data_IF_273443451742
#
_entry.id   IF_273443451742
#
_cell.length_a   1.000
_cell.length_b   1.000
_cell.length_c   1.000
_cell.angle_alpha   90.00
_cell.angle_beta   90.00
_cell.angle_gamma   90.00
#
_symmetry.space_group_name_H-M   'P 1'
#
loop_
_entity.id
_entity.type
_entity.pdbx_description
1 polymer ?
#
# COMPACT_ATOMS: atom_id res chain seq x y z
N UNK A 1 82.43 -12.14 11.68
CA UNK A 1 81.85 -12.29 12.31
C UNK A 1 80.52 -11.20 12.30
N UNK A 2 79.55 -12.82 12.53
CA UNK A 2 77.84 -12.39 12.19
C UNK A 2 77.08 -11.58 12.72
N UNK A 3 76.67 -10.19 12.30
CA UNK A 3 75.45 -9.71 13.14
C UNK A 3 73.87 -10.13 12.32
N UNK A 4 73.37 -10.66 13.26
CA UNK A 4 72.38 -10.93 13.18
C UNK A 4 70.95 -10.36 13.00
N UNK A 5 70.65 -10.02 12.16
CA UNK A 5 69.37 -8.69 11.90
C UNK A 5 68.21 -9.61 12.23
N UNK A 6 67.10 -9.04 13.05
CA UNK A 6 66.13 -9.51 13.44
C UNK A 6 64.94 -8.94 12.60
N UNK A 7 64.19 -9.53 11.98
CA UNK A 7 62.75 -8.92 11.29
C UNK A 7 62.19 -8.81 12.33
N UNK A 8 61.42 -7.95 12.39
CA UNK A 8 60.37 -7.04 13.15
C UNK A 8 58.77 -7.84 11.82
N UNK A 9 58.12 -8.19 12.92
CA UNK A 9 57.39 -8.70 11.88
C UNK A 9 55.98 -7.55 11.33
N UNK A 10 55.26 -7.06 9.96
CA UNK A 10 54.86 -6.23 9.71
C UNK A 10 53.45 -6.10 10.26
N UNK A 11 53.02 -5.66 10.60
CA UNK A 11 51.35 -5.07 11.18
C UNK A 11 50.68 -5.29 10.00
N UNK A 12 49.67 -6.21 9.64
CA UNK A 12 49.02 -6.49 8.66
C UNK A 12 48.01 -5.20 9.44
N UNK A 13 48.07 -4.01 8.68
CA UNK A 13 46.67 -3.42 8.61
C UNK A 13 45.55 -3.82 8.06
N UNK A 14 44.75 -4.72 8.72
CA UNK A 14 43.33 -4.78 8.40
C UNK A 14 42.91 -3.84 8.07
N UNK A 15 42.80 -3.39 6.12
CA UNK A 15 41.67 -2.36 5.75
C UNK A 15 40.39 -3.11 6.02
N UNK A 16 39.54 -2.85 7.31
CA UNK A 16 38.27 -2.82 6.69
C UNK A 16 37.23 -2.48 5.32
N UNK A 17 37.12 -2.90 4.19
CA UNK A 17 36.84 -2.77 3.52
C UNK A 17 35.60 -2.16 3.57
N UNK A 18 34.96 -1.19 3.88
CA UNK A 18 33.50 -0.61 4.02
C UNK A 18 33.31 -0.63 2.53
N UNK A 19 32.14 -1.90 2.84
CA UNK A 19 31.56 -2.44 1.53
C UNK A 19 30.04 -1.18 1.32
N UNK A 20 30.80 -0.64 0.34
CA UNK A 20 29.66 -0.01 -0.31
C UNK A 20 28.23 0.19 -0.10
N UNK A 21 27.74 1.20 0.75
CA UNK A 21 26.11 1.03 0.94
C UNK A 21 25.83 -0.01 -0.22
N UNK A 22 24.51 -0.84 0.30
CA UNK A 22 24.30 -1.85 -1.60
C UNK A 22 23.13 -0.99 -1.80
N UNK A 23 23.26 -0.51 -3.04
CA UNK A 23 22.52 -0.10 -3.78
C UNK A 23 20.79 -0.35 -3.01
N UNK A 24 20.01 0.41 -3.22
CA UNK A 24 18.34 -0.12 -2.78
C UNK A 24 17.87 -0.49 -4.30
N UNK A 25 16.88 -1.68 -3.73
CA UNK A 25 16.48 -2.45 -4.66
C UNK A 25 15.07 -2.35 -4.61
N UNK A 26 13.88 -1.75 -5.19
CA UNK A 26 12.87 -1.78 -4.29
C UNK A 26 12.44 -2.71 -5.14
N UNK A 27 11.14 -3.80 -3.94
CA UNK A 27 10.21 -4.70 -4.06
C UNK A 27 9.25 -4.45 -4.87
N UNK A 28 8.60 -4.54 -6.47
CA UNK A 28 7.14 -4.07 -6.89
C UNK A 28 6.19 -5.41 -7.63
N UNK A 29 5.57 -4.88 -6.69
CA UNK A 29 4.28 -6.19 -7.05
C UNK A 29 2.97 -5.71 -8.05
N UNK A 30 3.40 -6.42 -9.18
CA UNK A 30 2.49 -5.96 -10.72
C UNK A 30 1.87 -6.84 -10.70
N UNK A 31 0.26 -5.95 -10.66
CA UNK A 31 -0.85 -6.59 -10.91
C UNK A 31 -1.58 -6.45 -12.05
N UNK A 32 -1.24 -7.61 -13.30
CA UNK A 32 -1.44 -7.05 -14.78
C UNK A 32 -2.80 -7.81 -15.42
N UNK A 33 -3.34 -6.99 -16.29
CA UNK A 33 -4.72 -7.44 -16.79
C UNK A 33 -4.14 -8.41 -17.73
N UNK A 34 -4.74 -9.71 -17.91
CA UNK A 34 -4.59 -10.83 -19.05
C UNK A 34 -4.51 -9.74 -20.39
N UNK A 35 -5.15 -9.43 -20.83
CA UNK A 35 -5.71 -9.29 -22.26
C UNK A 35 -4.78 -8.13 -22.53
N UNK A 36 -4.44 -7.11 -21.70
CA UNK A 36 -3.71 -6.19 -22.57
C UNK A 36 -2.62 -5.85 -21.71
N UNK A 37 -2.02 -5.00 -20.50
CA UNK A 37 -0.76 -4.76 -19.81
C UNK A 37 0.21 -6.04 -20.04
N UNK A 38 -0.29 -7.39 -19.77
CA UNK A 38 -0.03 -8.99 -19.64
C UNK A 38 0.82 -8.94 -20.51
N UNK A 39 0.23 -9.19 -21.79
CA UNK A 39 0.59 -9.10 -23.62
C UNK A 39 1.40 -7.95 -23.69
N UNK A 40 1.77 -6.67 -23.38
CA UNK A 40 2.43 -5.51 -23.41
C UNK A 40 3.27 -5.97 -23.01
N UNK A 41 3.82 -6.05 -21.58
CA UNK A 41 4.69 -6.50 -20.93
C UNK A 41 5.09 -8.12 -21.41
N UNK A 42 4.91 -9.32 -22.04
CA UNK A 42 4.99 -10.57 -22.89
C UNK A 42 5.99 -9.87 -24.67
N UNK A 43 5.01 -8.86 -24.58
CA UNK A 43 5.91 -8.26 -25.80
C UNK A 43 6.99 -7.48 -25.80
N UNK A 44 7.25 -6.83 -24.18
CA UNK A 44 8.44 -6.00 -24.21
C UNK A 44 9.71 -7.10 -23.82
N UNK A 45 8.83 -7.89 -23.40
CA UNK A 45 10.53 -8.97 -23.13
C UNK A 45 10.99 -10.00 -24.86
N UNK A 46 9.35 -10.11 -25.91
CA UNK A 46 10.15 -10.74 -26.86
C UNK A 46 11.25 -9.62 -27.62
N UNK A 47 10.33 -8.26 -27.45
CA UNK A 47 11.70 -7.55 -28.25
C UNK A 47 12.46 -6.99 -27.21
N UNK A 48 12.42 -7.70 -26.23
CA UNK A 48 14.40 -7.47 -25.29
C UNK A 48 14.16 -5.62 -25.57
N UNK A 49 13.26 -5.36 -24.85
CA UNK A 49 13.38 -3.97 -23.92
C UNK A 49 13.59 -3.81 -22.75
N UNK A 50 14.53 -3.17 -22.20
CA UNK A 50 14.63 -3.47 -20.90
C UNK A 50 14.47 -2.24 -19.68
N UNK A 51 14.08 -3.03 -18.85
CA UNK A 51 13.90 -2.16 -17.53
C UNK A 51 14.54 -3.14 -16.42
N UNK A 52 14.05 -2.50 -14.79
CA UNK A 52 15.14 -3.06 -14.12
C UNK A 52 13.78 -4.32 -13.24
N UNK A 53 14.74 -5.70 -13.14
CA UNK A 53 14.00 -6.53 -12.65
C UNK A 53 13.17 -6.83 -11.46
N UNK A 54 12.74 -5.35 -10.86
CA UNK A 54 12.25 -5.23 -9.51
C UNK A 54 10.87 -5.38 -9.58
N UNK A 55 9.92 -5.70 -10.78
CA UNK A 55 8.37 -6.46 -10.72
C UNK A 55 8.63 -8.10 -10.51
N UNK A 56 7.32 -7.90 -9.79
CA UNK A 56 7.32 -9.43 -9.77
C UNK A 56 5.62 -9.24 -9.88
N UNK A 57 5.15 -10.45 -11.14
CA UNK A 57 4.21 -9.91 -11.46
C UNK A 57 3.16 -11.17 -11.05
N UNK A 58 1.54 -10.52 -10.90
CA UNK A 58 0.66 -11.26 -10.51
C UNK A 58 -0.54 -10.90 -11.47
N UNK A 59 -0.64 -11.88 -12.68
CA UNK A 59 -1.39 -12.24 -13.97
C UNK A 59 -3.01 -12.22 -13.33
N UNK A 60 -4.08 -11.65 -13.99
CA UNK A 60 -5.27 -11.44 -13.54
C UNK A 60 -6.32 -11.35 -14.61
N UNK A 61 -7.20 -11.57 -14.75
CA UNK A 61 -8.29 -12.17 -15.79
C UNK A 61 -8.47 -10.81 -16.28
N UNK A 62 -8.59 -9.69 -15.33
CA UNK A 62 -9.08 -8.68 -15.53
C UNK A 62 -8.27 -7.38 -14.25
N UNK A 63 -8.13 -5.99 -14.44
CA UNK A 63 -7.50 -4.75 -13.41
C UNK A 63 -8.76 -4.57 -12.70
N UNK A 64 -9.65 -4.87 -13.16
CA UNK A 64 -10.86 -4.23 -12.51
C UNK A 64 -11.02 -5.61 -11.22
N UNK A 65 -10.56 -6.64 -11.16
CA UNK A 65 -10.43 -8.00 -10.11
C UNK A 65 -9.08 -7.48 -8.81
N UNK A 66 -8.60 -6.32 -9.03
CA UNK A 66 -7.70 -6.00 -8.39
C UNK A 66 -8.91 -5.37 -6.97
N UNK A 67 -8.49 -6.21 -5.72
CA UNK A 67 -8.76 -5.46 -4.67
C UNK A 67 -7.97 -5.05 -3.94
N UNK A 68 -8.85 -4.27 -2.94
CA UNK A 68 -8.58 -3.04 -1.85
C UNK A 68 -7.11 -3.92 -1.00
N UNK A 69 -8.09 -5.21 -0.44
CA UNK A 69 -7.13 -6.22 0.04
C UNK A 69 -5.83 -6.96 -0.72
N UNK A 70 -5.66 -7.33 -2.29
CA UNK A 70 -4.76 -7.27 -2.77
C UNK A 70 -3.63 -6.34 -2.58
N UNK A 71 -3.83 -5.06 -2.95
CA UNK A 71 -3.05 -3.47 -2.46
C UNK A 71 -2.63 -3.72 -0.84
N UNK A 72 -3.51 -3.38 -0.14
CA UNK A 72 -2.84 -3.43 1.46
C UNK A 72 -2.10 -5.09 1.29
N UNK A 73 -2.21 -6.05 1.48
CA UNK A 73 -1.62 -7.07 1.65
C UNK A 73 -0.05 -7.31 0.88
N UNK A 74 -0.25 -6.49 -0.65
CA UNK A 74 1.10 -6.44 -1.16
C UNK A 74 1.80 -5.96 0.17
N UNK A 75 1.71 -4.68 0.08
CA UNK A 75 2.20 -3.64 1.10
C UNK A 75 2.40 -4.15 2.53
N UNK A 76 1.75 -4.90 2.93
CA UNK A 76 2.07 -5.63 4.32
C UNK A 76 2.96 -6.65 4.30
N UNK A 77 3.07 -7.26 3.34
CA UNK A 77 3.83 -8.01 3.11
C UNK A 77 5.37 -8.14 2.06
N UNK A 78 5.99 -6.66 2.44
CA UNK A 78 7.03 -5.95 2.69
C UNK A 78 7.07 -5.05 1.38
N UNK A 79 6.06 -5.06 -0.23
CA UNK A 79 6.26 -4.32 -1.00
C UNK A 79 6.66 -3.14 -1.09
N UNK A 80 7.58 -2.67 -1.48
CA UNK A 80 7.77 -1.16 -1.89
C UNK A 80 7.53 -0.21 -2.31
N UNK A 81 6.43 -1.25 -2.76
CA UNK A 81 5.50 -0.54 -3.97
C UNK A 81 4.35 -1.69 -4.85
N UNK A 82 3.06 -0.82 -5.63
CA UNK A 82 2.26 -1.70 -6.07
C UNK A 82 1.96 -1.01 -7.50
N UNK A 83 2.08 -1.82 -8.34
CA UNK A 83 1.92 -1.30 -9.99
C UNK A 83 0.25 -2.01 -10.36
N UNK A 84 -0.64 -1.79 -10.85
CA UNK A 84 -1.81 -2.01 -11.83
C UNK A 84 -1.56 -1.65 -12.96
N UNK A 85 -1.71 -2.98 -13.74
CA UNK A 85 -1.69 -2.75 -15.33
C UNK A 85 -3.09 -3.07 -15.76
N UNK A 86 -3.67 -1.93 -16.42
CA UNK A 86 -4.87 -2.23 -17.09
C UNK A 86 -4.86 -2.00 -18.66
N UNK A 87 -6.34 -2.39 -19.31
CA UNK A 87 -6.41 -2.07 -20.27
C UNK A 87 -6.92 -0.25 -20.87
N UNK A 88 -6.89 0.09 -22.08
CA UNK A 88 -7.19 1.66 -21.93
C UNK A 88 -8.55 1.88 -21.51
N UNK A 89 -8.90 3.12 -21.23
CA UNK A 89 -10.54 3.36 -20.98
C UNK A 89 -11.60 3.00 -21.88
N UNK A 90 -12.33 2.52 -21.72
CA UNK A 90 -13.21 2.23 -23.03
C UNK A 90 -12.67 0.48 -24.04
N UNK A 91 -11.60 0.62 -24.00
CA UNK A 91 -10.91 -0.83 -24.54
C UNK A 91 -10.85 -1.57 -23.83
N UNK A 92 -11.52 -1.89 -22.72
CA UNK A 92 -11.51 -3.55 -21.78
C UNK A 92 -12.22 -4.40 -22.58
N UNK A 93 -11.76 -6.14 -22.18
CA UNK A 93 -12.36 -7.15 -22.66
C UNK A 93 -13.84 -7.20 -21.80
N UNK A 94 -13.64 -6.51 -20.51
CA UNK A 94 -15.12 -6.59 -19.61
C UNK A 94 -15.64 -4.98 -19.99
N UNK A 95 -15.78 -4.77 -21.19
CA UNK A 95 -16.40 -3.02 -20.95
C UNK A 95 -17.93 -3.57 -20.65
N UNK A 96 -18.54 -2.22 -20.32
CA UNK A 96 -17.43 -0.69 -19.24
C UNK A 96 -17.09 -0.94 -18.72
N UNK A 97 -17.10 -2.44 -17.42
CA UNK A 97 -16.73 -2.21 -15.83
C UNK A 97 -14.93 -2.13 -15.63
N UNK A 98 -14.42 -3.01 -16.11
CA UNK A 98 -13.24 -3.80 -15.15
C UNK A 98 -11.92 -2.70 -15.14
N UNK A 99 -11.72 -2.03 -15.93
CA UNK A 99 -10.96 -0.39 -15.79
C UNK A 99 -11.53 0.37 -14.83
N UNK A 100 -12.76 0.61 -15.22
CA UNK A 100 -12.94 1.92 -14.14
C UNK A 100 -13.38 1.05 -12.92
N UNK A 101 -13.46 0.09 -12.53
CA UNK A 101 -13.53 -0.53 -11.11
C UNK A 101 -11.55 -0.69 -10.88
N UNK A 102 -10.50 -0.49 -11.51
CA UNK A 102 -9.56 -0.58 -11.54
C UNK A 102 -8.62 0.40 -10.90
N UNK A 103 -9.78 1.83 -11.29
CA UNK A 103 -9.73 3.05 -11.15
C UNK A 103 -10.12 3.40 -10.18
N UNK A 104 -11.35 3.50 -9.80
CA UNK A 104 -11.76 3.65 -8.37
C UNK A 104 -11.11 2.73 -7.18
N UNK A 105 -10.86 1.48 -7.66
CA UNK A 105 -10.05 0.69 -6.39
C UNK A 105 -8.95 1.47 -6.10
N UNK A 106 -8.07 1.81 -7.15
CA UNK A 106 -6.52 2.73 -6.64
C UNK A 106 -6.69 3.47 -6.28
N UNK A 107 -7.83 4.73 -6.72
CA UNK A 107 -8.11 6.17 -5.79
C UNK A 107 -8.73 5.79 -4.78
N UNK A 108 -9.43 4.64 -4.01
CA UNK A 108 -9.36 4.74 -2.94
C UNK A 108 -8.58 4.43 -1.32
N UNK A 109 -7.42 2.95 -2.48
CA UNK A 109 -6.49 2.62 -2.13
C UNK A 109 -5.85 3.74 -1.61
N UNK A 110 -5.26 4.89 -2.85
CA UNK A 110 -4.19 5.71 -2.69
C UNK A 110 -4.73 6.69 -1.34
N UNK A 111 -6.17 6.73 -1.15
CA UNK A 111 -6.60 8.06 0.10
C UNK A 111 -6.22 7.19 1.49
N UNK A 112 -6.42 5.77 1.26
CA UNK A 112 -6.41 4.75 2.84
C UNK A 112 -4.98 4.83 3.02
N UNK A 113 -3.81 4.24 2.23
CA UNK A 113 -2.65 4.51 2.29
C UNK A 113 -1.65 5.90 2.61
N UNK A 114 -2.72 6.87 2.30
CA UNK A 114 -1.94 8.23 2.75
C UNK A 114 -2.34 8.22 4.08
N UNK A 115 -3.53 7.89 4.76
CA UNK A 115 -3.94 8.00 5.90
C UNK A 115 -3.26 6.76 7.31
N UNK A 116 -2.46 5.84 6.31
CA UNK A 116 -2.01 4.77 7.56
C UNK A 116 -0.35 5.31 7.08
N UNK A 117 -0.11 6.52 6.40
CA UNK A 117 1.52 6.73 6.61
C UNK A 117 2.60 6.47 5.20
N UNK A 118 1.85 6.18 4.29
CA UNK A 118 2.41 5.26 2.84
C UNK A 118 1.96 6.52 1.71
N UNK A 119 3.39 7.04 1.11
CA UNK A 119 3.08 7.60 0.22
C UNK A 119 2.29 7.17 -0.72
N UNK A 120 1.66 7.76 -1.20
CA UNK A 120 0.54 7.49 -2.52
C UNK A 120 1.37 7.16 -3.77
N UNK A 121 2.18 7.45 -4.28
CA UNK A 121 3.09 7.39 -5.14
C UNK A 121 3.90 5.91 -5.42
N UNK A 122 3.72 5.08 -3.91
CA UNK A 122 4.16 4.01 -4.04
C UNK A 122 2.74 3.24 -4.73
N UNK A 123 1.93 3.35 -5.09
CA UNK A 123 0.48 2.67 -5.78
C UNK A 123 0.60 2.90 -7.32
N UNK A 124 0.83 2.74 -8.45
CA UNK A 124 0.41 3.29 -9.62
C UNK A 124 -0.41 2.06 -10.92
N UNK A 125 -1.08 2.94 -10.60
CA UNK A 125 -2.33 2.53 -12.56
C UNK A 125 -1.71 3.32 -13.59
N UNK A 126 -1.79 2.09 -14.47
CA UNK A 126 -1.26 2.45 -16.06
C UNK A 126 -2.11 1.78 -16.82
N UNK A 127 -2.47 2.61 -17.43
CA UNK A 127 -3.03 1.90 -19.10
C UNK A 127 -1.98 1.46 -19.98
N UNK A 128 -2.18 0.22 -20.65
CA UNK A 128 -0.95 -0.46 -21.45
C UNK A 128 -1.72 -1.61 -22.05
N UNK A 129 -1.99 -1.48 -23.62
CA UNK A 129 -2.55 -2.08 -24.60
C UNK A 129 -1.56 -3.61 -24.82
N UNK A 130 -2.17 -4.49 -25.19
CA UNK A 130 -1.34 -5.40 -25.73
C UNK A 130 0.07 -5.48 -26.65
N UNK A 131 0.13 -4.15 -27.65
CA UNK A 131 0.70 -4.09 -28.82
C UNK A 131 1.78 -2.75 -28.09
N UNK A 132 1.84 -2.27 -26.76
CA UNK A 132 2.40 -1.47 -26.09
C UNK A 132 3.57 -1.75 -25.26
N UNK A 133 4.70 -2.63 -25.67
CA UNK A 133 5.75 -3.06 -25.21
C UNK A 133 6.31 -1.96 -24.89
N UNK A 134 6.93 -0.82 -25.87
CA UNK A 134 8.23 0.37 -25.37
C UNK A 134 7.06 0.93 -24.41
N UNK A 135 5.98 1.25 -24.22
CA UNK A 135 5.05 2.14 -23.30
C UNK A 135 5.46 1.21 -22.12
N UNK A 136 5.14 -0.41 -22.11
CA UNK A 136 5.27 -1.03 -20.74
C UNK A 136 7.15 -0.99 -20.06
N UNK A 137 7.78 -0.84 -21.08
CA UNK A 137 9.20 -0.76 -20.76
C UNK A 137 9.45 0.62 -19.64
N UNK A 138 9.03 1.89 -20.57
CA UNK A 138 9.08 3.56 -19.97
C UNK A 138 8.46 3.65 -19.15
N UNK A 139 7.55 2.85 -18.99
CA UNK A 139 6.56 3.33 -17.43
C UNK A 139 7.27 2.31 -16.40
N UNK A 140 8.01 1.13 -16.19
CA UNK A 140 8.73 0.38 -15.68
C UNK A 140 10.02 1.09 -15.10
N UNK A 141 10.23 1.52 -16.22
CA UNK A 141 11.70 2.66 -15.68
C UNK A 141 11.45 3.63 -14.99
N UNK A 142 10.48 4.45 -15.51
CA UNK A 142 10.20 5.30 -14.81
C UNK A 142 9.69 5.40 -13.18
N UNK A 143 8.96 4.17 -12.68
CA UNK A 143 8.23 4.08 -11.77
C UNK A 143 9.46 3.46 -10.95
N UNK A 144 10.29 2.33 -11.20
CA UNK A 144 11.13 2.11 -10.71
C UNK A 144 12.28 3.28 -9.90
N UNK A 145 12.75 3.88 -10.71
CA UNK A 145 13.51 5.51 -10.75
C UNK A 145 12.78 6.01 -9.56
N UNK A 146 11.67 6.05 -9.94
CA UNK A 146 10.89 6.97 -8.76
C UNK A 146 10.74 6.31 -7.20
N UNK A 147 10.46 4.88 -7.41
CA UNK A 147 10.87 4.01 -5.97
C UNK A 147 12.17 4.26 -5.47
N UNK A 148 13.29 3.88 -6.38
CA UNK A 148 14.43 4.26 -5.69
C UNK A 148 14.56 5.68 -4.79
N UNK A 149 14.41 6.66 -5.29
CA UNK A 149 13.95 8.11 -4.83
C UNK A 149 13.47 8.22 -3.51
N UNK A 150 12.46 7.39 -3.42
CA UNK A 150 11.60 7.34 -2.23
C UNK A 150 11.87 6.48 -0.99
N UNK A 151 12.97 5.39 -1.52
CA UNK A 151 13.72 4.53 -0.30
C UNK A 151 12.40 3.10 0.15
N UNK A 152 12.61 2.71 1.04
CA UNK A 152 12.28 1.51 1.28
C UNK A 152 10.77 1.74 2.06
N UNK A 153 9.63 0.99 2.29
CA UNK A 153 8.78 1.42 2.41
C UNK A 153 8.08 0.86 3.95
N UNK A 154 8.95 -0.14 4.53
CA UNK A 154 8.76 -0.48 5.85
C UNK A 154 9.04 -0.66 6.93
N UNK A 155 7.71 -0.41 8.03
CA UNK A 155 8.13 -0.47 9.05
C UNK A 155 7.37 -1.35 9.66
N UNK A 156 7.23 -2.08 11.32
CA UNK A 156 6.49 -3.26 11.79
C UNK A 156 4.95 -2.70 12.14
N UNK A 157 5.06 -1.57 12.06
CA UNK A 157 4.02 -0.64 12.91
C UNK A 157 3.24 -0.06 11.40
N UNK A 158 3.73 -0.07 10.25
CA UNK A 158 3.10 0.10 9.46
C UNK A 158 2.18 -1.32 9.08
N UNK A 159 2.81 -2.20 8.90
CA UNK A 159 1.95 -3.55 8.71
C UNK A 159 0.85 -3.86 9.50
N UNK A 160 0.80 -3.81 10.55
CA UNK A 160 -0.50 -3.46 11.54
C UNK A 160 -1.12 -2.73 11.31
N UNK A 161 -1.02 -1.51 10.52
CA UNK A 161 -1.99 -0.02 10.36
C UNK A 161 -2.73 -1.09 9.07
N UNK A 162 -1.59 -1.80 8.71
CA UNK A 162 -2.20 -2.16 6.94
C UNK A 162 -3.27 -3.40 6.98
N UNK A 163 -2.79 -3.84 8.06
CA UNK A 163 -3.70 -5.59 8.57
C UNK A 163 -5.03 -4.98 9.04
N UNK A 164 -5.19 -3.74 10.14
CA UNK A 164 -6.45 -3.47 10.30
C UNK A 164 -7.33 -3.10 9.01
N UNK A 165 -6.32 -2.46 8.01
CA UNK A 165 -7.09 -2.14 6.66
C UNK A 165 -7.82 -3.11 6.19
N UNK A 166 -7.06 -4.36 6.06
CA UNK A 166 -7.74 -5.33 5.16
C UNK A 166 -8.84 -5.90 5.83
N UNK A 167 -8.82 -6.14 7.17
CA UNK A 167 -10.16 -6.62 8.12
C UNK A 167 -11.27 -5.51 8.03
N UNK A 168 -10.94 -4.51 7.48
CA UNK A 168 -12.15 -3.14 6.83
C UNK A 168 -12.52 -3.23 5.09
N UNK A 169 -11.83 -4.01 4.76
CA UNK A 169 -12.26 -3.80 3.18
C UNK A 169 -13.44 -4.35 2.82
N UNK A 170 -14.22 -5.61 3.38
CA UNK A 170 -15.47 -5.84 3.23
C UNK A 170 -16.58 -4.91 3.30
N UNK A 171 -16.73 -4.06 4.50
CA UNK A 171 -16.98 -2.61 5.09
C UNK A 171 -16.92 -1.97 3.93
N UNK A 172 -15.64 -1.21 3.49
CA UNK A 172 -15.19 -0.47 2.43
C UNK A 172 -16.36 -0.36 1.54
N UNK A 173 -16.05 -1.54 0.91
CA UNK A 173 -16.91 -2.03 -0.36
C UNK A 173 -18.54 -1.99 -0.88
N UNK A 174 -18.39 -2.18 1.16
CA UNK A 174 -19.82 -2.04 0.93
C UNK A 174 -20.55 -0.27 0.56
N UNK A 175 -19.62 0.90 1.66
CA UNK A 175 -19.62 1.71 1.20
C UNK A 175 -19.41 2.67 0.20
N UNK A 176 -18.72 2.01 -0.61
CA UNK A 176 -18.49 2.39 -1.78
C UNK A 176 -19.70 1.98 -2.84
N UNK A 177 -20.37 1.12 -2.88
CA UNK A 177 -21.62 0.53 -3.55
C UNK A 177 -22.56 1.29 -3.09
N UNK A 178 -22.66 1.85 -1.52
CA UNK A 178 -23.80 2.01 -1.65
C UNK A 178 -24.32 3.31 -1.32
N UNK A 179 -22.49 3.81 -1.21
CA UNK A 179 -22.68 6.01 -0.29
C UNK A 179 -21.67 6.43 -1.60
N UNK A 180 -20.56 5.95 -2.19
CA UNK A 180 -19.78 6.42 -2.75
C UNK A 180 -19.78 5.98 -4.60
N UNK A 181 -20.69 6.24 -5.13
CA UNK A 181 -21.10 5.73 -6.34
C UNK A 181 -20.47 7.02 -7.47
N UNK A 182 -19.70 6.86 -8.04
CA UNK A 182 -19.16 8.07 -9.14
C UNK A 182 -20.61 8.22 -10.01
N UNK A 183 -20.71 9.49 -10.42
CA UNK A 183 -22.00 9.50 -10.98
C UNK A 183 -22.24 9.39 -12.95
N UNK A 184 -20.04 10.20 -12.96
CA UNK A 184 -20.01 9.36 -14.23
C UNK A 184 -19.15 8.61 -14.56
N UNK A 185 -19.12 7.79 -15.25
CA UNK A 185 -18.13 6.82 -15.22
C UNK A 185 -16.93 7.23 -16.65
N UNK A 186 -16.14 8.18 -16.05
CA UNK A 186 -14.84 8.45 -17.40
C UNK A 186 -13.83 8.75 -16.09
N UNK A 187 -12.98 8.73 -16.87
CA UNK A 187 -11.56 9.14 -15.90
C UNK A 187 -11.92 10.50 -14.89
N UNK A 188 -12.15 11.43 -15.74
CA UNK A 188 -12.30 13.06 -15.03
C UNK A 188 -13.33 13.07 -14.14
N UNK A 189 -14.63 12.22 -14.16
CA UNK A 189 -15.61 12.26 -13.59
C UNK A 189 -15.35 11.00 -12.05
N UNK A 190 -14.16 10.31 -12.44
CA UNK A 190 -13.49 9.20 -10.80
C UNK A 190 -12.79 11.12 -10.43
N UNK A 191 -11.32 11.31 -10.87
CA UNK A 191 -11.03 12.44 -10.62
C UNK A 191 -11.83 13.43 -9.58
N UNK A 192 -12.60 13.60 -10.62
CA UNK A 192 -13.35 14.86 -9.59
C UNK A 192 -14.06 14.53 -8.28
N UNK A 193 -14.45 13.54 -8.64
CA UNK A 193 -15.57 12.87 -7.53
C UNK A 193 -14.53 12.56 -6.48
N UNK A 194 -13.36 11.62 -6.78
CA UNK A 194 -12.69 11.37 -5.67
C UNK A 194 -11.33 13.20 -5.46
N UNK A 195 -11.42 13.68 -5.48
CA UNK A 195 -10.96 15.20 -5.10
C UNK A 195 -12.07 16.07 -4.54
N UNK A 196 -13.59 15.96 -4.43
CA UNK A 196 -14.14 16.57 -4.41
C UNK A 196 -14.12 16.83 -2.88
N UNK A 197 -15.16 17.77 -1.88
CA UNK A 197 -15.32 18.00 -0.39
C UNK A 197 -16.41 17.20 -0.23
N UNK A 198 -17.61 16.80 -0.82
CA UNK A 198 -18.43 16.01 -0.72
C UNK A 198 -18.14 14.42 -0.36
N UNK A 199 -16.89 13.90 -1.02
CA UNK A 199 -16.05 12.83 -0.97
C UNK A 199 -15.31 12.69 0.45
N UNK A 200 -14.66 13.43 0.51
CA UNK A 200 -14.11 13.94 1.87
C UNK A 200 -14.70 13.91 2.91
N UNK A 201 -15.82 14.34 3.03
CA UNK A 201 -16.63 14.30 4.41
C UNK A 201 -16.97 13.14 4.56
N UNK A 202 -17.64 12.30 3.75
CA UNK A 202 -18.16 10.88 3.43
C UNK A 202 -17.22 9.77 3.81
N UNK A 203 -15.86 9.84 3.41
CA UNK A 203 -14.61 9.44 3.36
C UNK A 203 -14.32 9.65 4.62
N UNK A 204 -14.06 10.37 5.29
CA UNK A 204 -13.86 10.88 6.94
C UNK A 204 -14.73 9.96 7.83
N UNK A 205 -16.42 10.65 7.60
CA UNK A 205 -17.35 9.64 8.05
C UNK A 205 -17.40 8.62 8.14
N UNK A 206 -17.32 7.68 7.03
CA UNK A 206 -18.18 6.43 7.05
C UNK A 206 -16.48 5.43 7.13
N UNK A 207 -15.21 6.01 6.52
CA UNK A 207 -14.44 5.50 6.68
C UNK A 207 -13.22 5.53 7.96
N UNK A 208 -12.65 6.67 7.89
CA UNK A 208 -11.55 6.98 8.66
C UNK A 208 -11.98 6.31 10.30
N UNK A 209 -13.21 6.83 10.79
CA UNK A 209 -13.70 6.28 11.95
C UNK A 209 -13.58 5.22 12.32
N UNK A 210 -14.06 4.21 10.97
CA UNK A 210 -14.54 2.59 11.54
C UNK A 210 -12.87 2.13 11.22
N UNK A 211 -11.69 2.92 10.80
CA UNK A 211 -10.55 2.40 10.52
C UNK A 211 -9.62 2.93 11.74
N UNK A 212 -9.95 4.05 12.34
CA UNK A 212 -9.64 4.18 13.84
C UNK A 212 -10.04 2.64 14.85
N UNK A 213 -11.52 2.72 14.72
CA UNK A 213 -11.47 1.52 15.69
C UNK A 213 -11.25 0.51 15.12
N UNK A 214 -10.97 0.27 14.16
CA UNK A 214 -10.00 -1.35 13.59
C UNK A 214 -8.80 -1.60 14.19
N UNK A 215 -8.03 -0.40 14.31
CA UNK A 215 -6.46 0.05 14.90
C UNK A 215 -6.64 -0.17 16.29
N UNK A 216 -8.05 0.45 16.54
CA UNK A 216 -7.70 0.22 18.22
C UNK A 216 -8.14 -1.47 18.84
N UNK A 217 -9.23 -1.67 17.87
CA UNK A 217 -9.18 -3.17 18.38
C UNK A 217 -7.95 -4.09 18.03
N UNK A 218 -7.14 -3.67 17.01
CA UNK A 218 -5.52 -4.53 17.15
C UNK A 218 -4.93 -4.37 18.20
N UNK A 219 -4.65 -3.21 18.61
CA UNK A 219 -4.18 -3.33 19.77
C UNK A 219 -4.97 -3.90 21.26
N UNK A 220 -6.30 -3.69 21.53
CA UNK A 220 -6.71 -4.58 22.50
C UNK A 220 -6.96 -5.72 22.03
N UNK A 221 -6.67 -6.06 21.26
CA UNK A 221 -6.49 -8.01 20.88
C UNK A 221 -5.37 -8.97 21.50
N UNK A 222 -4.26 -7.70 21.76
CA UNK A 222 -2.67 -8.46 21.80
C UNK A 222 -2.62 -8.01 23.63
N UNK A 223 -2.92 -7.17 23.85
CA UNK A 223 -2.55 -6.89 25.53
C UNK A 223 -4.22 -5.33 25.84
N UNK A 224 -4.27 -5.52 27.54
CA UNK A 224 -5.21 -4.28 27.96
C UNK A 224 -4.15 -3.03 27.72
N UNK A 225 -4.47 -2.31 26.74
CA UNK A 225 -4.23 -1.00 26.82
C UNK A 225 -4.86 0.18 27.30
N UNK A 226 -4.23 1.16 27.90
CA UNK A 226 -4.90 2.60 28.24
C UNK A 226 -5.19 3.64 27.10
N UNK A 227 -5.66 4.07 27.17
CA UNK A 227 -6.55 5.55 26.32
C UNK A 227 -5.19 6.44 26.16
N UNK A 228 -4.65 6.63 27.18
CA UNK A 228 -3.49 7.35 26.63
C UNK A 228 -1.60 6.45 25.77
N UNK A 229 -2.28 5.02 25.80
CA UNK A 229 -1.24 4.18 24.82
C UNK A 229 -1.55 4.12 23.41
N UNK A 230 -3.06 4.16 23.48
CA UNK A 230 -4.14 4.16 22.27
C UNK A 230 -3.76 5.25 21.29
N UNK A 231 -4.18 6.41 22.12
CA UNK A 231 -3.64 7.89 21.67
C UNK A 231 -2.20 8.56 21.04
N UNK A 232 -1.00 7.60 21.86
CA UNK A 232 0.66 7.71 21.57
C UNK A 232 0.37 7.04 20.53
N UNK A 233 0.29 5.35 20.20
CA UNK A 233 0.30 4.84 18.64
C UNK A 233 0.28 5.21 17.86
N UNK A 234 -1.57 5.62 18.33
CA UNK A 234 -2.50 5.97 16.64
C UNK A 234 -2.32 7.43 16.11
N UNK A 235 -1.82 8.25 17.13
CA UNK A 235 -1.76 9.57 16.80
C UNK A 235 -3.44 10.67 16.98
N UNK A 236 -4.39 10.17 17.67
CA UNK A 236 -5.29 10.21 18.06
C UNK A 236 -5.03 11.58 19.07
N UNK A 237 -6.40 12.53 19.04
CA UNK A 237 -6.63 13.34 20.34
C UNK A 237 -7.42 11.98 21.00
N UNK A 238 -7.03 12.87 22.58
CA UNK A 238 -7.75 11.90 23.48
C UNK A 238 -9.16 11.71 23.26
N UNK A 239 -10.03 12.83 22.92
CA UNK A 239 -11.35 13.00 22.65
C UNK A 239 -11.72 12.43 21.81
N UNK A 240 -11.02 11.89 20.34
CA UNK A 240 -11.10 10.58 19.59
C UNK A 240 -11.08 9.54 20.26
N UNK A 241 -9.67 9.34 21.10
CA UNK A 241 -10.18 7.83 21.67
C UNK A 241 -11.61 7.71 22.72
N UNK A 242 -11.50 8.27 23.50
CA UNK A 242 -12.64 8.60 24.50
C UNK A 242 -14.16 8.01 23.37
N UNK A 243 -14.42 9.03 22.02
CA UNK A 243 -15.32 8.68 21.72
C UNK A 243 -15.42 7.46 21.15
N UNK A 244 -13.96 6.56 20.47
CA UNK A 244 -14.05 4.87 19.71
C UNK A 244 -14.33 4.26 20.58
N UNK A 245 -13.81 4.82 21.72
CA UNK A 245 -13.46 3.38 23.13
C UNK A 245 -15.23 3.51 23.62
N UNK A 246 -16.17 4.43 23.54
CA UNK A 246 -17.27 4.59 24.20
C UNK A 246 -18.32 3.86 22.75
N UNK A 247 -17.77 4.02 22.02
CA UNK A 247 -18.73 3.54 20.32
C UNK A 247 -18.23 1.63 20.85
N UNK A 248 -17.43 1.29 20.57
CA UNK A 248 -17.02 0.26 20.70
C UNK A 248 -17.47 -0.68 22.46
N UNK A 249 -17.63 -0.13 23.11
CA UNK A 249 -18.36 -0.70 24.83
C UNK A 249 -19.54 -0.78 24.18
N UNK A 250 -20.56 -0.07 23.36
CA UNK A 250 -21.69 0.23 23.50
C UNK A 250 -22.39 -0.79 22.55
N UNK A 251 -21.11 -1.37 21.21
CA UNK A 251 -20.98 -2.43 20.27
C UNK A 251 -20.63 -3.56 20.95
N UNK A 252 -20.16 -3.58 21.90
CA UNK A 252 -19.52 -5.03 23.24
C UNK A 252 -18.69 -5.50 22.54
N UNK A 253 -17.74 -4.52 22.05
CA UNK A 253 -16.57 -5.60 21.38
C UNK A 253 -15.50 -5.43 22.35
N UNK A 254 -15.53 -4.29 23.65
CA UNK A 254 -14.17 -4.12 24.29
C UNK A 254 -15.35 -3.74 26.07
N UNK A 255 -14.24 -3.85 26.68
CA UNK A 255 -14.74 -3.42 28.12
C UNK A 255 -13.62 -2.62 28.64
N UNK A 256 -14.07 -1.84 29.96
CA UNK A 256 -12.87 -1.30 30.67
C UNK A 256 -12.68 -2.46 31.95
N UNK A 257 -11.57 -2.22 32.47
CA UNK A 257 -11.24 -2.94 33.38
C UNK A 257 -11.87 -1.87 35.20
N UNK A 258 -11.78 -2.89 35.85
CA UNK A 258 -12.62 -1.91 37.47
C UNK A 258 -12.28 -0.77 37.78
N UNK A 259 -10.87 -0.16 37.05
CA UNK A 259 -10.22 1.37 37.37
C UNK A 259 -10.96 1.84 36.29
N UNK A 260 -11.39 1.39 35.65
CA UNK A 260 -11.64 2.60 33.86
C UNK A 260 -10.09 2.87 33.25
N UNK A 261 -9.50 1.79 33.77
CA UNK A 261 -7.60 2.76 33.46
C UNK A 261 -7.32 1.88 31.89
N UNK A 262 -7.59 0.90 31.83
CA UNK A 262 -7.29 -0.22 30.55
C UNK A 262 -9.03 -1.12 29.78
N UNK A 263 -8.54 -0.95 28.62
CA UNK A 263 -9.50 -1.68 27.79
C UNK A 263 -8.91 -2.91 27.34
N UNK A 264 -10.03 -4.13 27.22
CA UNK A 264 -9.64 -5.14 26.73
C UNK A 264 -10.99 -5.55 25.85
N UNK A 265 -10.78 -6.96 25.01
CA UNK A 265 -12.17 -7.37 23.97
C UNK A 265 -12.67 -8.12 25.38
N UNK A 266 -14.01 -7.81 24.48
CA UNK A 266 -15.41 -8.43 25.50
C UNK A 266 -15.16 -10.13 25.42
#
# INVERSE_FOLDING_TARGET
MKCSGRSTPRSQEWCIEMAAPTEFKPTIVGFLCNWCCYGGADLCGVSRFQYPPYLRVIRLMCSGRVDLAFIFRAFAKGADAVFVGGCHLNDCHYNPEGNYDALGNTLMAKRILERLGVNPERLRLEWVSAGEGTRFAEVMNDFSMKMKSLGPSGSSELQSRLEAAIQLVPYIKLVERERLRVPVRTEEGYRKFFGSEEFNELFNELILDKLAMSRIMGFVRIKAVSAAEISGNLGLTAAEVARHLDELSQEGLIRFDENQTCVTTS
#
